data_IF_430471587248
#
_entry.id   IF_430471587248
#
_cell.length_a   1.000
_cell.length_b   1.000
_cell.length_c   1.000
_cell.angle_alpha   90.00
_cell.angle_beta   90.00
_cell.angle_gamma   90.00
#
_symmetry.space_group_name_H-M   'P 1'
#
loop_
_entity.id
_entity.type
_entity.pdbx_description
1 polymer ?
#
# COMPACT_ATOMS: atom_id res chain seq x y z
N UNK A 1 -18.51 1.99 7.49
CA UNK A 1 -18.30 3.63 7.77
C UNK A 1 -18.12 4.54 6.83
N UNK A 2 -17.24 3.88 5.52
CA UNK A 2 -17.62 4.98 3.88
C UNK A 2 -18.89 5.53 4.03
N UNK A 3 -19.92 4.76 3.81
CA UNK A 3 -21.20 5.14 3.14
C UNK A 3 -21.78 5.84 4.45
N UNK A 4 -21.49 5.92 5.65
CA UNK A 4 -22.20 6.26 6.65
C UNK A 4 -22.09 8.13 6.88
N UNK A 5 -20.13 8.44 6.30
CA UNK A 5 -20.00 9.63 6.28
C UNK A 5 -20.02 10.57 4.93
N UNK A 6 -19.88 9.72 3.90
CA UNK A 6 -20.55 10.19 2.60
C UNK A 6 -21.58 9.82 1.64
N UNK A 7 -22.35 9.15 2.58
CA UNK A 7 -23.74 9.06 1.81
C UNK A 7 -24.06 8.56 0.56
N UNK A 8 -22.22 7.92 -0.20
CA UNK A 8 -22.45 7.71 -1.59
C UNK A 8 -21.85 6.36 -1.61
N UNK A 9 -22.74 4.99 -1.79
CA UNK A 9 -22.17 3.81 -2.12
C UNK A 9 -20.95 3.43 -3.03
N UNK A 10 -19.70 2.98 -2.10
CA UNK A 10 -18.33 2.61 -2.73
C UNK A 10 -18.45 2.41 -4.19
N UNK A 11 -18.17 2.29 -5.16
CA UNK A 11 -18.06 1.22 -6.32
C UNK A 11 -16.77 0.82 -5.72
N UNK A 12 -16.56 -0.42 -7.27
CA UNK A 12 -15.26 -1.73 -6.87
C UNK A 12 -14.04 -0.34 -6.92
N UNK A 13 -13.18 -0.97 -5.76
CA UNK A 13 -11.74 -0.80 -5.30
C UNK A 13 -11.08 -1.75 -5.90
N UNK A 14 -10.17 -1.21 -6.75
CA UNK A 14 -8.87 -2.93 -7.32
C UNK A 14 -8.26 -2.59 -5.88
N UNK A 15 -7.96 -1.64 -4.87
CA UNK A 15 -6.75 -1.41 -4.02
C UNK A 15 -7.07 -0.86 -2.23
N UNK A 16 -6.61 -0.79 -1.99
CA UNK A 16 -7.24 -0.56 -0.30
C UNK A 16 -7.19 1.19 -0.29
N UNK A 17 -8.12 1.69 -0.11
CA UNK A 17 -8.62 3.09 -0.51
C UNK A 17 -7.55 4.37 0.37
N UNK A 18 -6.94 3.72 1.68
CA UNK A 18 -6.59 4.59 2.86
C UNK A 18 -5.30 4.39 3.37
N UNK A 19 -4.73 3.04 2.74
CA UNK A 19 -3.26 1.79 2.91
C UNK A 19 -2.76 1.73 1.82
N UNK A 20 -1.27 2.11 1.54
CA UNK A 20 -0.84 1.68 0.77
C UNK A 20 0.68 1.29 1.24
N UNK A 21 1.84 0.47 0.66
CA UNK A 21 0.76 -0.99 -0.44
C UNK A 21 0.08 -1.73 0.50
N UNK A 22 -1.33 -1.48 -0.32
CA UNK A 22 -2.22 -2.92 0.00
C UNK A 22 -3.19 -3.32 -1.25
N UNK A 23 -2.37 -4.35 -2.30
CA UNK A 23 -3.01 -4.51 -3.48
C UNK A 23 -2.50 -5.92 -3.85
N UNK A 24 -2.62 -6.66 -5.11
CA UNK A 24 -2.33 -7.67 -5.71
C UNK A 24 -1.07 -7.23 -6.47
N UNK A 25 0.15 -7.98 -6.33
CA UNK A 25 1.44 -7.57 -7.19
C UNK A 25 1.44 -8.91 -7.65
N UNK A 26 1.62 -8.76 -8.79
CA UNK A 26 2.01 -9.56 -9.98
C UNK A 26 3.44 -10.19 -10.00
N UNK A 27 3.61 -11.54 -9.78
CA UNK A 27 5.19 -12.41 -9.46
C UNK A 27 5.46 -12.77 -10.58
N UNK A 28 6.49 -13.65 -10.80
CA UNK A 28 6.50 -14.56 -12.00
C UNK A 28 6.04 -15.53 -12.32
N UNK A 29 5.06 -15.97 -11.26
CA UNK A 29 4.35 -17.41 -11.19
C UNK A 29 2.83 -17.40 -10.59
N UNK A 30 2.65 -15.87 -10.22
CA UNK A 30 1.14 -15.52 -9.61
C UNK A 30 0.57 -14.10 -9.19
N UNK A 31 0.32 -14.11 -8.15
CA UNK A 31 -0.43 -12.92 -7.91
C UNK A 31 0.31 -13.45 -6.14
N UNK A 32 0.27 -12.19 -5.62
CA UNK A 32 0.75 -12.16 -3.82
C UNK A 32 0.51 -10.52 -3.82
N UNK A 33 -0.71 -10.76 -2.21
CA UNK A 33 -1.03 -9.57 -1.59
C UNK A 33 -0.31 -9.12 -0.42
N UNK A 34 0.40 -7.91 -0.85
CA UNK A 34 1.19 -7.17 0.32
C UNK A 34 0.33 -5.91 0.54
N UNK A 35 0.76 -6.21 2.52
CA UNK A 35 -0.20 -5.33 3.07
C UNK A 35 0.98 -4.69 4.08
N UNK A 36 1.68 -3.40 3.08
CA UNK A 36 2.90 -2.93 4.02
C UNK A 36 1.89 -1.33 4.56
N UNK A 37 0.79 -1.78 5.48
CA UNK A 37 0.21 -0.47 5.78
C UNK A 37 0.87 0.29 6.85
N UNK A 38 2.19 0.43 7.10
CA UNK A 38 2.53 1.24 8.39
C UNK A 38 3.75 1.62 7.53
N UNK A 39 4.60 3.10 7.80
CA UNK A 39 6.31 2.92 7.34
C UNK A 39 7.42 1.98 7.85
N UNK A 40 7.35 1.20 8.90
CA UNK A 40 7.73 0.15 9.91
C UNK A 40 7.82 -1.37 8.51
N UNK A 41 6.37 -1.84 8.11
CA UNK A 41 6.07 -2.57 7.57
C UNK A 41 6.64 -2.06 5.92
N UNK A 42 6.63 -1.26 5.68
CA UNK A 42 7.07 -0.64 4.11
C UNK A 42 8.50 -0.98 4.16
N UNK A 43 9.17 -0.38 5.47
CA UNK A 43 10.87 -0.38 5.53
C UNK A 43 11.23 -1.90 5.38
N UNK A 44 10.15 -2.78 5.83
CA UNK A 44 10.61 -4.08 6.37
C UNK A 44 10.49 -4.85 4.81
N UNK A 45 9.70 -4.42 3.85
CA UNK A 45 9.55 -4.88 2.54
C UNK A 45 10.51 -4.38 1.40
N UNK A 46 11.19 -2.94 1.70
CA UNK A 46 11.79 -2.77 0.81
C UNK A 46 13.24 -3.34 1.16
N UNK A 47 13.56 -3.28 2.27
CA UNK A 47 14.27 -4.18 2.63
C UNK A 47 14.44 -5.30 2.28
N UNK A 48 13.23 -6.17 2.16
CA UNK A 48 13.29 -7.47 1.20
C UNK A 48 13.49 -7.58 0.34
N UNK A 49 12.99 -6.65 -0.94
CA UNK A 49 13.33 -6.47 -2.50
C UNK A 49 14.50 -5.54 -2.68
N UNK A 50 15.57 -5.63 -1.48
CA UNK A 50 16.53 -5.06 -1.97
C UNK A 50 16.97 -3.30 -2.01
N UNK A 51 15.61 -3.08 -1.68
CA UNK A 51 15.87 -1.53 -2.36
C UNK A 51 15.71 -0.80 -1.03
N UNK A 52 16.53 -0.77 0.36
CA UNK A 52 16.36 -0.09 1.62
C UNK A 52 15.77 1.20 1.30
N UNK A 53 16.49 1.68 0.34
CA UNK A 53 16.48 3.50 0.44
C UNK A 53 15.31 3.82 -0.06
N UNK A 54 14.20 2.68 -0.51
CA UNK A 54 12.74 3.55 -0.22
C UNK A 54 11.87 4.09 0.86
N UNK A 55 12.42 3.65 2.31
CA UNK A 55 11.89 3.80 3.26
C UNK A 55 12.58 5.17 3.15
N UNK A 56 13.54 5.82 2.76
CA UNK A 56 13.77 7.18 3.34
C UNK A 56 13.61 8.36 1.91
N UNK A 57 12.62 7.77 1.01
CA UNK A 57 12.77 8.31 -0.09
C UNK A 57 11.62 9.22 0.11
N UNK A 58 11.61 10.71 -0.29
CA UNK A 58 10.18 11.35 0.23
C UNK A 58 9.41 10.84 0.13
N UNK A 59 9.04 10.41 -1.20
CA UNK A 59 7.86 9.91 -2.50
C UNK A 59 7.47 8.85 -1.60
N UNK A 60 7.96 7.98 -0.66
CA UNK A 60 7.28 6.35 0.02
C UNK A 60 7.66 6.72 1.56
N UNK A 61 8.05 8.29 2.00
CA UNK A 61 8.91 8.04 3.63
C UNK A 61 7.60 8.34 4.38
N UNK A 62 6.04 8.30 4.25
CA UNK A 62 4.94 8.21 4.79
C UNK A 62 4.03 7.52 3.90
N UNK A 63 2.74 7.36 4.75
CA UNK A 63 1.71 6.53 4.50
C UNK A 63 0.61 7.69 3.34
N UNK A 64 1.03 8.85 3.47
CA UNK A 64 0.57 9.86 2.75
C UNK A 64 0.96 10.17 2.15
N UNK A 65 2.26 9.80 1.57
CA UNK A 65 3.04 10.35 0.31
C UNK A 65 2.98 8.81 -0.62
N UNK A 66 2.69 7.75 0.14
CA UNK A 66 2.38 6.53 -0.89
C UNK A 66 1.29 6.62 -1.43
N UNK A 67 1.29 6.72 -3.00
CA UNK A 67 -0.25 6.72 -3.65
C UNK A 67 -0.57 5.34 -4.01
#
# INVERSE_FOLDING_TARGET
MRYQVSGTAPGPLGRHPSITPFEAYKTKDGYIIISAGNDGLFAKLAEALENPGWAEDPDYSSNDNKK
#
